data_IF_674474091544
#
_entry.id   IF_674474091544
#
_cell.length_a   1.000
_cell.length_b   1.000
_cell.length_c   1.000
_cell.angle_alpha   90.00
_cell.angle_beta   90.00
_cell.angle_gamma   90.00
#
_symmetry.space_group_name_H-M   'P 1'
#
loop_
_entity.id
_entity.type
_entity.pdbx_description
1 polymer ?
#
# COMPACT_ATOMS: atom_id res chain seq x y z
N UNK A 1 -39.74 -26.19 25.31
CA UNK A 1 -39.17 -25.09 24.87
C UNK A 1 -39.73 -24.33 25.80
N UNK A 2 -39.67 -23.31 26.78
CA UNK A 2 -40.03 -22.68 28.22
C UNK A 2 -40.19 -21.55 26.96
N UNK A 3 -41.29 -20.89 27.78
CA UNK A 3 -42.03 -19.56 26.91
C UNK A 3 -40.44 -18.40 26.80
N UNK A 4 -39.83 -18.71 28.48
CA UNK A 4 -39.03 -17.47 28.31
C UNK A 4 -38.03 -17.49 27.59
N UNK A 5 -37.75 -19.00 26.82
CA UNK A 5 -36.35 -19.22 26.03
C UNK A 5 -37.00 -18.33 25.08
N UNK A 6 -38.31 -18.50 24.40
CA UNK A 6 -38.62 -18.36 23.01
C UNK A 6 -38.39 -16.49 22.70
N UNK A 7 -39.03 -16.40 24.07
CA UNK A 7 -38.96 -14.43 23.52
C UNK A 7 -37.55 -14.47 24.05
N UNK A 8 -36.66 -15.02 24.56
CA UNK A 8 -34.92 -14.72 24.33
C UNK A 8 -34.68 -14.60 23.14
N UNK A 9 -34.83 -15.83 22.69
CA UNK A 9 -34.66 -15.82 21.24
C UNK A 9 -35.11 -15.35 20.46
N UNK A 10 -36.16 -14.42 19.91
CA UNK A 10 -37.03 -13.22 19.78
C UNK A 10 -36.31 -12.06 19.92
N UNK A 11 -36.32 -11.77 21.26
CA UNK A 11 -35.24 -10.24 21.20
C UNK A 11 -34.05 -10.42 20.64
N UNK A 12 -33.06 -11.60 21.03
CA UNK A 12 -31.96 -11.82 19.97
C UNK A 12 -31.85 -11.31 18.82
N UNK A 13 -33.40 -12.09 17.88
CA UNK A 13 -33.16 -11.92 16.76
C UNK A 13 -34.01 -10.54 15.92
N UNK A 14 -34.12 -10.02 17.08
CA UNK A 14 -34.46 -8.74 16.80
C UNK A 14 -33.58 -7.35 17.11
N UNK A 15 -32.52 -7.77 18.18
CA UNK A 15 -31.53 -7.38 18.07
C UNK A 15 -30.36 -7.05 17.18
N UNK A 16 -30.17 -8.57 16.52
CA UNK A 16 -29.22 -8.93 15.72
C UNK A 16 -29.91 -7.95 14.24
N UNK A 17 -31.35 -8.22 13.91
CA UNK A 17 -31.94 -7.78 12.91
C UNK A 17 -31.76 -5.93 12.71
N UNK A 18 -32.11 -5.53 14.11
CA UNK A 18 -31.94 -3.94 14.13
C UNK A 18 -30.23 -3.42 13.80
N UNK A 19 -29.50 -4.24 14.49
CA UNK A 19 -27.76 -4.01 14.48
C UNK A 19 -27.63 -4.41 13.00
N UNK A 20 -28.30 -5.30 12.56
CA UNK A 20 -27.71 -5.78 10.93
C UNK A 20 -28.48 -4.62 9.66
N UNK A 21 -29.55 -3.73 10.33
CA UNK A 21 -30.53 -2.95 9.62
C UNK A 21 -29.32 -1.21 10.27
N UNK A 22 -28.85 -0.97 10.93
CA UNK A 22 -28.31 -0.18 11.58
C UNK A 22 -27.08 -0.05 11.10
N UNK A 23 -26.24 -0.75 11.00
CA UNK A 23 -24.67 -1.26 9.94
C UNK A 23 -24.99 -1.32 8.07
N UNK A 24 -25.74 -1.28 7.78
CA UNK A 24 -26.47 -2.17 6.32
C UNK A 24 -25.79 -0.78 5.61
N UNK A 25 -24.89 -0.54 4.73
CA UNK A 25 -24.55 0.61 3.80
C UNK A 25 -25.31 0.78 2.95
N UNK A 26 -25.15 2.23 2.93
CA UNK A 26 -26.44 3.06 2.43
C UNK A 26 -26.21 3.25 1.07
N UNK A 27 -27.36 3.43 0.41
CA UNK A 27 -27.56 3.21 -1.16
C UNK A 27 -26.73 3.84 -1.72
N UNK A 28 -26.07 5.25 -1.77
CA UNK A 28 -25.31 6.15 -2.25
C UNK A 28 -24.08 5.02 -1.84
N UNK A 29 -23.63 4.69 -1.01
CA UNK A 29 -22.25 3.94 -0.69
C UNK A 29 -22.60 2.73 -1.87
N UNK A 30 -23.21 1.82 -1.92
CA UNK A 30 -23.62 0.88 -2.48
C UNK A 30 -23.38 1.34 -3.80
N UNK A 31 -23.97 2.50 -4.40
CA UNK A 31 -24.11 2.38 -5.78
C UNK A 31 -22.41 3.25 -6.28
N UNK A 32 -21.61 3.82 -5.45
CA UNK A 32 -19.95 4.31 -4.94
C UNK A 32 -19.35 3.16 -5.03
N UNK A 33 -19.14 1.94 -4.35
CA UNK A 33 -18.88 0.99 -4.50
C UNK A 33 -19.11 -0.24 -5.84
N UNK A 34 -20.34 0.20 -6.21
CA UNK A 34 -20.33 -0.36 -7.80
C UNK A 34 -20.32 0.50 -8.96
N UNK A 35 -19.95 1.64 -8.84
CA UNK A 35 -19.53 2.38 -9.35
C UNK A 35 -17.62 2.52 -9.61
N UNK A 36 -16.91 2.00 -8.21
CA UNK A 36 -15.63 2.16 -8.59
C UNK A 36 -15.35 0.67 -9.04
N UNK A 37 -16.49 -0.57 -8.85
CA UNK A 37 -15.83 -1.82 -9.74
C UNK A 37 -16.14 -1.59 -10.93
N UNK A 38 -17.09 -0.82 -11.46
CA UNK A 38 -18.25 -0.82 -12.62
C UNK A 38 -16.79 0.01 -13.51
N UNK A 39 -16.48 1.40 -12.78
CA UNK A 39 -15.21 1.83 -13.38
C UNK A 39 -14.18 1.31 -13.45
N UNK A 40 -13.35 0.01 -12.79
CA UNK A 40 -12.88 -0.46 -13.26
C UNK A 40 -12.79 -2.13 -13.78
N UNK A 41 -13.92 -2.69 -13.93
CA UNK A 41 -14.37 -3.77 -14.78
C UNK A 41 -14.29 -3.06 -16.28
N UNK A 42 -14.81 -1.46 -16.53
CA UNK A 42 -15.20 -0.93 -18.02
C UNK A 42 -13.05 -0.65 -18.34
N UNK A 43 -12.36 -0.55 -17.20
CA UNK A 43 -10.82 -0.37 -17.95
C UNK A 43 -10.83 -1.79 -18.08
N UNK A 44 -11.03 -2.97 -17.58
CA UNK A 44 -10.89 -4.12 -17.89
C UNK A 44 -11.44 -4.87 -19.25
N UNK A 45 -12.36 -4.11 -19.61
CA UNK A 45 -13.22 -4.41 -20.58
C UNK A 45 -12.51 -4.02 -21.80
N UNK A 46 -12.63 -2.41 -21.98
CA UNK A 46 -11.91 -2.08 -22.62
C UNK A 46 -10.51 -1.93 -23.10
N UNK A 47 -9.53 -2.74 -22.14
CA UNK A 47 -9.17 -3.56 -22.20
C UNK A 47 -8.89 -5.27 -23.17
N UNK A 48 -10.11 -5.90 -22.57
CA UNK A 48 -9.86 -7.11 -23.40
C UNK A 48 -10.50 -6.66 -24.73
N UNK A 49 -11.15 -6.05 -25.21
CA UNK A 49 -11.54 -5.05 -26.80
C UNK A 49 -10.10 -4.87 -26.94
N UNK A 50 -9.30 -3.88 -26.26
CA UNK A 50 -7.70 -3.24 -27.58
C UNK A 50 -7.09 -4.91 -27.81
N UNK A 51 -6.65 -6.02 -26.12
CA UNK A 51 -6.44 -7.14 -26.78
C UNK A 51 -6.77 -8.10 -27.86
N UNK A 52 -8.13 -8.41 -27.87
CA UNK A 52 -9.40 -8.72 -29.20
C UNK A 52 -8.67 -8.17 -30.76
N UNK A 53 -8.93 -6.99 -30.30
CA UNK A 53 -8.51 -5.83 -31.89
C UNK A 53 -6.91 -6.39 -32.02
N UNK A 54 -6.11 -6.01 -31.23
CA UNK A 54 -4.56 -6.22 -31.34
C UNK A 54 -4.15 -7.71 -32.11
N UNK A 55 -5.05 -9.00 -31.63
CA UNK A 55 -4.89 -9.85 -31.98
C UNK A 55 -5.31 -10.23 -33.40
N UNK A 56 -6.39 -9.66 -33.53
CA UNK A 56 -7.08 -9.50 -34.65
C UNK A 56 -6.20 -8.87 -36.21
N UNK A 57 -5.46 -7.31 -35.89
CA UNK A 57 -4.61 -7.08 -36.72
C UNK A 57 -3.33 -7.86 -37.00
N UNK A 58 -2.87 -8.47 -35.50
CA UNK A 58 -1.92 -9.30 -35.17
C UNK A 58 -1.90 -10.68 -36.44
N UNK A 59 -3.18 -11.22 -36.35
CA UNK A 59 -3.29 -12.11 -37.59
C UNK A 59 -3.53 -11.91 -38.99
N UNK A 60 -4.06 -10.40 -38.91
CA UNK A 60 -4.37 -10.13 -40.65
C UNK A 60 -2.32 -9.67 -41.43
N UNK A 61 -1.84 -9.41 -40.48
CA UNK A 61 -0.38 -9.31 -41.06
C UNK A 61 0.98 -9.84 -41.25
N UNK A 62 0.38 -10.59 -42.48
CA UNK A 62 1.30 -11.00 -42.84
C UNK A 62 1.56 -11.80 -44.90
N UNK A 63 1.64 -11.83 -45.76
CA UNK A 63 1.56 -10.44 -46.79
C UNK A 63 1.47 -11.06 -47.99
N UNK A 64 0.37 -10.19 -48.71
CA UNK A 64 -0.06 -10.34 -50.27
C UNK A 64 0.19 -8.43 -50.36
N UNK A 65 1.01 -8.68 -51.96
CA UNK A 65 1.31 -8.13 -53.12
C UNK A 65 1.16 -6.61 -53.45
N UNK A 66 1.84 -5.62 -53.11
CA UNK A 66 1.68 -4.21 -54.26
C UNK A 66 0.78 -3.89 -55.29
N UNK A 67 -0.24 -2.62 -55.61
CA UNK A 67 0.15 -1.16 -56.30
C UNK A 67 -0.78 -0.94 -56.24
N UNK A 68 -1.26 0.53 -56.37
CA UNK A 68 -0.68 1.75 -57.30
C UNK A 68 -0.96 3.15 -56.28
N UNK A 69 -0.08 4.45 -56.88
CA UNK A 69 -0.07 6.07 -56.61
C UNK A 69 -1.33 6.72 -57.04
N UNK A 70 -1.90 7.76 -56.11
CA UNK A 70 -2.17 8.87 -56.34
C UNK A 70 -3.61 9.62 -56.79
N UNK A 71 -3.98 10.81 -57.17
CA UNK A 71 -4.24 11.79 -55.92
C UNK A 71 -5.71 12.70 -56.14
N UNK A 72 -5.36 13.32 -55.30
CA UNK A 72 -6.58 14.46 -55.23
C UNK A 72 -7.99 14.30 -54.98
N UNK A 73 -8.38 15.27 -54.42
CA UNK A 73 -8.69 16.87 -53.93
C UNK A 73 -9.75 17.45 -52.99
N UNK A 74 -9.13 18.28 -52.00
CA UNK A 74 -10.01 19.46 -51.64
C UNK A 74 -11.75 19.75 -51.88
N UNK A 75 -12.00 19.51 -50.34
CA UNK A 75 -13.07 20.60 -49.84
C UNK A 75 -12.86 21.22 -48.44
N UNK A 76 -13.33 22.34 -48.40
CA UNK A 76 -13.26 23.20 -46.69
C UNK A 76 -14.74 23.13 -46.39
N UNK A 77 -14.10 23.33 -45.14
CA UNK A 77 -15.16 23.75 -44.01
C UNK A 77 -14.12 25.20 -42.89
N UNK A 78 -13.49 25.82 -43.10
CA UNK A 78 -12.74 26.54 -42.38
C UNK A 78 -13.67 27.63 -41.88
N UNK A 79 -14.24 27.44 -40.61
CA UNK A 79 -14.74 28.85 -39.85
C UNK A 79 -13.83 29.06 -38.83
N UNK A 80 -12.82 30.33 -38.94
CA UNK A 80 -11.88 30.26 -38.09
C UNK A 80 -12.71 31.70 -38.02
N UNK A 81 -13.35 32.05 -36.70
CA UNK A 81 -13.68 33.14 -35.89
C UNK A 81 -12.19 33.52 -35.32
N UNK A 82 -12.41 34.70 -35.71
CA UNK A 82 -10.84 35.39 -35.27
C UNK A 82 -10.19 35.27 -33.27
N UNK A 83 -11.69 35.31 -32.89
CA UNK A 83 -11.26 34.96 -31.24
C UNK A 83 -10.65 33.68 -31.09
N UNK A 84 -10.48 32.62 -31.77
CA UNK A 84 -9.57 31.38 -31.56
C UNK A 84 -8.36 31.29 -31.67
N UNK A 85 -7.61 32.00 -32.67
CA UNK A 85 -6.21 32.43 -32.41
C UNK A 85 -5.67 32.81 -31.92
N UNK A 86 -5.78 34.14 -31.04
CA UNK A 86 -5.89 34.99 -29.58
C UNK A 86 -5.96 33.80 -28.62
N UNK A 87 -7.09 33.18 -28.45
CA UNK A 87 -6.95 32.01 -27.18
C UNK A 87 -6.19 31.19 -27.37
N UNK A 88 -5.52 30.82 -28.09
CA UNK A 88 -4.67 29.84 -28.50
C UNK A 88 -3.00 30.06 -28.32
N UNK A 89 -3.05 31.58 -28.79
CA UNK A 89 -1.44 32.24 -28.60
C UNK A 89 -1.75 32.62 -26.82
N UNK A 90 -2.69 32.63 -26.23
CA UNK A 90 -2.60 33.10 -25.06
C UNK A 90 -2.35 32.05 -23.78
N UNK A 91 -3.03 30.65 -24.19
CA UNK A 91 -3.01 29.65 -23.86
C UNK A 91 -1.45 29.15 -23.91
N UNK A 92 -1.17 29.50 -24.98
CA UNK A 92 0.39 28.78 -25.14
C UNK A 92 1.77 29.25 -24.11
N UNK A 93 1.30 30.88 -24.17
CA UNK A 93 1.72 31.74 -23.73
C UNK A 93 1.81 30.97 -21.97
N UNK A 94 0.10 30.90 -21.53
CA UNK A 94 0.77 30.09 -19.93
C UNK A 94 0.96 29.23 -19.58
N UNK A 95 1.33 28.19 -20.61
CA UNK A 95 1.71 27.11 -20.74
C UNK A 95 3.46 27.12 -20.86
N UNK A 96 3.88 28.01 -21.83
CA UNK A 96 5.29 28.58 -21.20
C UNK A 96 5.86 29.17 -19.85
N UNK A 97 4.80 29.90 -19.37
CA UNK A 97 5.10 30.27 -18.27
C UNK A 97 5.05 28.93 -17.40
N UNK A 98 4.16 28.03 -17.19
CA UNK A 98 4.11 27.35 -16.17
C UNK A 98 5.14 26.35 -15.72
N UNK A 99 5.58 25.67 -17.27
CA UNK A 99 6.35 24.28 -17.42
C UNK A 99 7.63 24.32 -17.90
N UNK A 100 7.79 25.96 -18.62
CA UNK A 100 9.03 26.72 -19.15
C UNK A 100 9.13 25.23 -20.11
N UNK A 101 10.51 24.56 -19.91
CA UNK A 101 11.09 23.87 -21.26
C UNK A 101 10.00 22.55 -21.28
N UNK A 102 9.48 22.26 -20.26
CA UNK A 102 8.29 21.18 -20.15
C UNK A 102 7.03 21.48 -21.14
N UNK A 103 6.45 22.62 -21.67
CA UNK A 103 5.67 22.63 -22.08
C UNK A 103 5.23 21.77 -23.55
N UNK A 104 6.12 20.66 -24.33
CA UNK A 104 5.82 19.61 -24.90
C UNK A 104 4.93 18.45 -23.89
N UNK A 105 5.30 18.20 -22.65
CA UNK A 105 4.60 17.56 -21.65
C UNK A 105 3.65 18.10 -20.86
N UNK A 106 3.25 19.46 -21.17
CA UNK A 106 1.94 19.91 -20.17
C UNK A 106 0.09 19.72 -20.84
N UNK A 107 0.45 18.89 -22.38
CA UNK A 107 -0.40 18.84 -22.36
C UNK A 107 -0.95 17.25 -23.52
N UNK A 108 -2.00 16.63 -23.32
CA UNK A 108 -1.76 14.83 -24.01
C UNK A 108 -2.74 14.36 -23.42
N UNK A 109 -3.11 13.04 -23.96
CA UNK A 109 -4.15 12.22 -23.77
C UNK A 109 -3.36 11.07 -22.51
N UNK A 110 -4.47 11.11 -21.67
CA UNK A 110 -4.34 10.60 -20.67
C UNK A 110 -4.27 8.42 -20.65
N UNK A 111 -3.24 7.79 -20.81
CA UNK A 111 -3.47 6.35 -21.27
C UNK A 111 -3.14 5.72 -19.70
N UNK A 112 -3.95 4.24 -19.88
CA UNK A 112 -3.25 3.63 -18.66
C UNK A 112 -2.40 2.37 -19.34
N UNK A 113 -1.31 2.08 -18.61
CA UNK A 113 -0.37 1.03 -19.28
C UNK A 113 -0.10 0.57 -17.63
N UNK A 114 -0.51 -1.37 -18.41
CA UNK A 114 -0.90 -2.52 -17.14
C UNK A 114 0.87 -2.91 -17.29
N UNK A 115 0.88 -3.04 -15.61
CA UNK A 115 2.39 -4.23 -16.07
C UNK A 115 2.16 -5.49 -15.26
N UNK A 116 2.69 -6.61 -15.04
CA UNK A 116 2.01 -7.29 -14.50
C UNK A 116 3.14 -8.16 -14.14
N UNK A 117 3.34 -9.41 -13.00
CA UNK A 117 3.52 -10.63 -13.19
C UNK A 117 3.13 -11.39 -12.14
N UNK A 118 3.24 -12.47 -11.66
CA UNK A 118 2.45 -13.82 -11.33
C UNK A 118 1.79 -13.23 -9.83
N UNK A 119 2.04 -12.15 -9.22
CA UNK A 119 1.60 -12.09 -7.20
C UNK A 119 0.84 -10.67 -7.97
N UNK A 120 1.32 -9.35 -9.13
CA UNK A 120 1.19 -8.20 -8.70
C UNK A 120 0.37 -7.65 -10.23
N UNK A 121 -0.34 -7.04 -10.17
CA UNK A 121 -0.64 -6.27 -11.22
C UNK A 121 -0.92 -4.48 -10.73
N UNK A 122 0.01 -3.76 -11.41
CA UNK A 122 0.03 -2.76 -11.82
C UNK A 122 -0.52 -1.30 -12.78
N UNK A 123 -1.56 -0.92 -12.57
CA UNK A 123 -1.35 0.07 -13.89
C UNK A 123 -1.06 1.53 -13.71
N UNK A 124 -0.43 1.79 -14.31
CA UNK A 124 0.24 3.73 -14.25
C UNK A 124 -0.39 4.22 -15.14
N UNK A 125 -0.82 5.54 -14.58
CA UNK A 125 -1.34 6.85 -15.67
C UNK A 125 -0.35 7.58 -15.95
N UNK A 126 -0.45 7.59 -17.62
CA UNK A 126 0.73 8.30 -18.47
C UNK A 126 0.64 10.25 -18.50
N UNK A 127 -0.49 10.30 -17.46
CA UNK A 127 -1.08 11.65 -16.92
C UNK A 127 -0.34 11.64 -15.20
N UNK A 128 0.49 12.24 -14.76
CA UNK A 128 1.16 11.94 -13.84
C UNK A 128 2.75 11.23 -13.68
N UNK A 129 2.43 9.91 -14.72
CA UNK A 129 2.71 9.03 -14.50
C UNK A 129 2.99 8.37 -13.15
N UNK A 130 2.31 8.56 -12.59
CA UNK A 130 1.92 7.49 -10.94
C UNK A 130 1.04 6.34 -11.19
N UNK A 131 1.29 5.22 -10.19
CA UNK A 131 0.49 3.79 -10.12
C UNK A 131 -0.94 4.73 -9.70
N UNK A 132 -1.87 3.86 -10.59
CA UNK A 132 -3.45 4.14 -10.41
C UNK A 132 -4.15 2.93 -9.50
N UNK A 133 -3.85 1.66 -10.09
CA UNK A 133 -4.50 0.30 -9.54
C UNK A 133 -3.09 -0.32 -8.81
N UNK A 134 -3.13 -0.94 -7.62
CA UNK A 134 -2.30 -2.09 -7.24
C UNK A 134 -3.07 -3.44 -6.84
N UNK A 135 -2.84 -3.95 -7.66
CA UNK A 135 -3.66 -5.23 -7.17
C UNK A 135 -3.16 -6.59 -7.13
N UNK A 136 -3.22 -6.91 -5.89
CA UNK A 136 -2.77 -8.60 -5.54
C UNK A 136 -3.38 -9.60 -6.41
N UNK A 137 -2.77 -10.31 -6.94
CA UNK A 137 -3.52 -12.05 -8.10
C UNK A 137 -4.08 -12.60 -7.29
N UNK A 138 -3.44 -12.88 -5.82
CA UNK A 138 -3.03 -14.41 -5.26
C UNK A 138 -4.04 -13.88 -4.11
N UNK A 139 -4.77 -12.60 -3.91
CA UNK A 139 -5.62 -12.57 -2.45
C UNK A 139 -7.54 -11.99 -3.31
N UNK A 140 -8.05 -11.92 -2.02
CA UNK A 140 -9.62 -11.52 -2.69
C UNK A 140 -9.82 -10.81 -1.44
N UNK A 141 -10.82 -10.07 -1.22
CA UNK A 141 -11.23 -9.33 -0.32
C UNK A 141 -12.39 -10.40 0.63
N UNK A 142 -13.09 -10.01 1.23
CA UNK A 142 -14.09 -10.60 2.13
C UNK A 142 -15.18 -11.11 1.62
N UNK A 143 -15.66 -9.91 0.76
CA UNK A 143 -16.55 -10.85 0.12
C UNK A 143 -16.28 -11.27 -1.62
N UNK A 144 -14.80 -11.88 -1.37
CA UNK A 144 -14.52 -12.81 -2.73
C UNK A 144 -14.10 -11.64 -4.00
N UNK A 145 -13.79 -10.54 -3.95
CA UNK A 145 -13.66 -9.47 -5.01
C UNK A 145 -12.13 -9.29 -4.92
N UNK A 146 -11.91 -8.54 -6.35
CA UNK A 146 -10.27 -8.64 -6.21
C UNK A 146 -9.73 -7.93 -5.11
N UNK A 147 -8.59 -7.91 -4.79
CA UNK A 147 -8.06 -6.99 -3.84
C UNK A 147 -6.98 -5.97 -4.17
N UNK A 148 -7.22 -4.49 -3.76
CA UNK A 148 -6.36 -3.75 -4.26
C UNK A 148 -5.80 -3.10 -3.17
N UNK A 149 -4.41 -2.64 -3.11
CA UNK A 149 -3.79 -1.85 -1.92
C UNK A 149 -4.13 -0.50 -1.35
N UNK A 150 -4.35 0.20 -2.74
CA UNK A 150 -5.04 1.53 -2.57
C UNK A 150 -6.32 1.66 -3.55
N UNK A 151 -6.58 3.04 -2.68
CA UNK A 151 -8.15 3.64 -3.57
C UNK A 151 -7.60 4.39 -4.71
N UNK A 152 -7.59 4.08 -6.16
CA UNK A 152 -7.08 4.85 -7.27
C UNK A 152 -7.30 6.39 -7.50
N UNK A 153 -8.45 6.86 -6.65
CA UNK A 153 -9.19 7.87 -6.86
C UNK A 153 -8.74 8.98 -5.81
N UNK A 154 -8.38 8.24 -5.10
CA UNK A 154 -7.98 9.35 -3.67
C UNK A 154 -6.55 8.67 -3.01
N UNK A 155 -5.67 8.46 -3.69
CA UNK A 155 -4.20 8.59 -3.85
C UNK A 155 -3.16 8.98 -4.83
N UNK A 156 -2.27 9.96 -4.36
CA UNK A 156 -1.61 10.47 -4.94
C UNK A 156 0.19 10.09 -5.22
N UNK A 157 0.52 9.95 -5.92
CA UNK A 157 2.40 9.76 -6.37
C UNK A 157 2.82 11.12 -7.86
N UNK A 158 3.02 11.27 -6.34
CA UNK A 158 3.98 13.10 -7.24
C UNK A 158 4.98 13.11 -6.56
N UNK A 159 6.42 13.51 -7.66
CA UNK A 159 7.74 14.04 -8.15
C UNK A 159 7.57 15.28 -8.04
N UNK A 160 7.80 16.04 -7.11
CA UNK A 160 8.42 17.56 -7.42
C UNK A 160 10.10 18.04 -7.77
N UNK A 161 9.96 19.30 -8.36
CA UNK A 161 11.13 19.51 -8.63
C UNK A 161 11.26 20.83 -9.21
N UNK A 162 12.88 21.61 -8.34
CA UNK A 162 13.06 23.00 -8.82
C UNK A 162 13.85 23.18 -10.08
N UNK A 163 13.17 23.49 -11.40
CA UNK A 163 14.26 24.06 -12.31
C UNK A 163 14.33 25.60 -12.21
N UNK A 164 15.18 26.23 -11.97
CA UNK A 164 15.75 27.20 -11.26
C UNK A 164 14.59 27.79 -10.87
N UNK A 165 13.56 28.94 -11.02
CA UNK A 165 12.26 28.92 -10.30
C UNK A 165 10.74 28.57 -10.31
N UNK A 166 11.15 27.46 -11.46
CA UNK A 166 9.62 26.72 -11.84
C UNK A 166 9.67 25.56 -10.77
N UNK A 167 8.62 25.46 -9.56
CA UNK A 167 8.09 24.39 -9.17
C UNK A 167 7.66 23.36 -10.52
N UNK A 168 8.20 22.55 -10.46
CA UNK A 168 7.48 21.23 -11.62
C UNK A 168 6.86 20.00 -10.92
N UNK A 169 5.72 19.71 -11.01
CA UNK A 169 5.29 18.69 -10.57
C UNK A 169 4.59 17.29 -11.92
N UNK A 170 5.34 16.59 -11.41
CA UNK A 170 4.86 15.44 -12.05
C UNK A 170 3.22 15.15 -12.20
N UNK A 171 2.55 15.33 -11.63
CA UNK A 171 1.10 14.95 -11.56
C UNK A 171 0.46 15.89 -13.15
N UNK A 172 1.11 16.88 -13.16
CA UNK A 172 0.84 18.26 -14.37
C UNK A 172 1.03 17.56 -15.71
N UNK A 173 2.10 16.78 -15.78
CA UNK A 173 2.89 16.68 -17.26
C UNK A 173 2.02 15.01 -17.49
N UNK A 174 2.03 15.24 -19.13
CA UNK A 174 2.13 14.21 -19.53
C UNK A 174 3.06 13.18 -20.21
N UNK A 175 3.07 12.05 -20.39
CA UNK A 175 4.41 11.11 -20.32
C UNK A 175 4.03 9.93 -21.50
N UNK A 176 4.81 10.18 -22.84
CA UNK A 176 5.00 9.46 -23.40
C UNK A 176 5.30 7.88 -23.47
N UNK A 177 5.23 6.72 -23.77
CA UNK A 177 5.84 5.95 -23.68
C UNK A 177 6.39 5.20 -24.70
N UNK A 178 7.82 5.22 -23.92
CA UNK A 178 9.08 4.62 -24.62
C UNK A 178 9.35 3.50 -25.13
N UNK A 179 9.17 2.78 -23.44
CA UNK A 179 9.40 1.40 -24.16
C UNK A 179 8.53 0.33 -22.86
N UNK A 180 7.61 -0.65 -23.14
CA UNK A 180 6.85 -1.37 -22.59
C UNK A 180 6.87 -3.29 -22.69
N UNK A 181 7.22 -3.57 -21.38
CA UNK A 181 6.87 -5.31 -21.78
C UNK A 181 6.35 -5.36 -20.72
N UNK A 182 5.97 -7.07 -20.67
CA UNK A 182 4.86 -7.32 -19.57
C UNK A 182 5.14 -6.60 -18.08
N UNK A 183 6.52 -6.66 -17.36
CA UNK A 183 6.34 -6.43 -16.32
C UNK A 183 7.08 -4.93 -16.38
N UNK A 184 7.44 -4.40 -16.97
CA UNK A 184 8.10 -2.80 -16.94
C UNK A 184 7.64 -1.68 -18.01
N UNK A 185 7.87 -0.59 -17.73
CA UNK A 185 7.63 0.47 -18.66
C UNK A 185 8.56 1.67 -18.41
N UNK A 186 8.75 2.05 -19.23
CA UNK A 186 9.38 3.45 -19.26
C UNK A 186 8.72 4.40 -20.03
N UNK A 187 8.35 5.77 -19.15
CA UNK A 187 7.68 6.95 -19.52
C UNK A 187 8.43 7.89 -19.56
N UNK A 188 8.26 9.02 -20.86
CA UNK A 188 9.09 9.62 -20.76
C UNK A 188 8.64 11.20 -20.96
N UNK A 189 8.46 12.13 -20.34
CA UNK A 189 7.77 13.50 -20.86
C UNK A 189 8.76 14.24 -21.14
N UNK A 190 9.12 14.57 -22.81
CA UNK A 190 9.91 15.48 -23.23
C UNK A 190 9.83 17.08 -22.74
N UNK A 191 10.89 17.17 -22.95
CA UNK A 191 11.30 19.15 -22.87
C UNK A 191 10.98 19.75 -24.26
N UNK A 192 11.45 21.18 -24.87
CA UNK A 192 11.43 21.89 -25.98
C UNK A 192 12.66 21.26 -26.93
N UNK A 193 14.22 20.61 -26.03
CA UNK A 193 14.90 20.02 -26.37
C UNK A 193 14.87 18.37 -26.31
N UNK A 194 15.54 17.53 -27.55
CA UNK A 194 15.32 16.13 -27.53
C UNK A 194 16.15 15.84 -26.55
N UNK A 195 17.20 16.15 -26.72
CA UNK A 195 18.12 16.13 -25.38
C UNK A 195 18.40 16.12 -23.57
N UNK A 196 17.02 17.02 -23.42
CA UNK A 196 16.24 17.26 -22.08
C UNK A 196 15.38 16.51 -21.71
N UNK A 197 14.95 15.43 -21.23
CA UNK A 197 13.63 14.95 -20.44
C UNK A 197 13.74 14.52 -18.88
N UNK A 198 12.45 14.45 -18.64
CA UNK A 198 12.33 13.63 -17.26
C UNK A 198 11.72 12.37 -17.85
N UNK A 199 12.50 11.14 -17.24
CA UNK A 199 12.25 9.58 -17.38
C UNK A 199 11.69 9.07 -16.25
N UNK A 200 10.70 8.57 -16.27
CA UNK A 200 10.07 7.71 -14.91
C UNK A 200 10.48 6.09 -15.83
N UNK A 201 10.60 4.96 -14.91
CA UNK A 201 10.88 3.91 -15.02
C UNK A 201 10.25 2.90 -13.83
N UNK A 202 9.32 2.29 -14.35
CA UNK A 202 8.61 1.07 -13.57
C UNK A 202 9.46 -0.32 -14.00
N UNK A 203 9.41 -1.09 -13.29
CA UNK A 203 9.57 -2.70 -13.02
C UNK A 203 9.42 -3.31 -12.28
N UNK A 204 8.54 -4.25 -12.19
CA UNK A 204 8.39 -5.13 -11.09
C UNK A 204 9.17 -6.80 -11.31
N UNK A 205 9.61 -7.15 -10.05
CA UNK A 205 10.68 -8.18 -10.13
C UNK A 205 9.51 -9.37 -10.39
N UNK A 206 10.13 -10.35 -11.20
CA UNK A 206 9.22 -11.31 -12.36
C UNK A 206 8.98 -12.87 -11.00
N UNK A 207 8.70 -12.58 -9.63
CA UNK A 207 8.59 -13.68 -8.52
C UNK A 207 8.22 -13.02 -7.07
N UNK A 208 8.51 -11.60 -7.03
CA UNK A 208 7.84 -10.89 -5.59
C UNK A 208 7.08 -10.02 -5.93
N UNK A 209 7.17 -9.43 -4.51
CA UNK A 209 5.77 -8.44 -4.34
C UNK A 209 6.58 -7.31 -4.77
N UNK A 210 8.05 -6.64 -5.45
CA UNK A 210 8.91 -5.79 -5.49
C UNK A 210 8.48 -4.74 -6.88
N UNK A 211 8.68 -3.60 -6.86
CA UNK A 211 8.55 -2.91 -7.96
C UNK A 211 9.72 -1.43 -7.55
N UNK A 212 10.27 -1.79 -8.59
CA UNK A 212 11.37 -0.82 -8.38
C UNK A 212 10.87 0.27 -9.30
N UNK A 213 11.04 1.51 -8.68
CA UNK A 213 10.57 2.66 -9.42
C UNK A 213 11.99 3.74 -9.60
N UNK A 214 12.19 4.35 -10.65
CA UNK A 214 13.44 5.05 -10.97
C UNK A 214 13.07 6.46 -11.68
N UNK A 215 13.65 7.70 -11.47
CA UNK A 215 13.12 8.93 -11.95
C UNK A 215 14.41 9.36 -12.10
N UNK A 216 14.10 9.78 -13.03
CA UNK A 216 15.81 10.51 -13.73
C UNK A 216 15.74 11.83 -14.38
N UNK A 217 16.28 13.18 -14.23
CA UNK A 217 16.18 13.76 -15.31
C UNK A 217 17.43 14.18 -16.38
N UNK A 218 17.07 13.79 -17.23
CA UNK A 218 18.59 13.60 -18.16
C UNK A 218 19.07 15.16 -18.51
N UNK A 219 19.94 15.23 -18.34
CA UNK A 219 20.70 16.76 -19.42
C UNK A 219 19.87 18.03 -19.03
N UNK A 220 19.52 18.13 -16.87
CA UNK A 220 19.25 19.03 -16.79
C UNK A 220 19.92 18.94 -15.11
N UNK A 221 20.86 18.22 -15.13
CA UNK A 221 22.55 18.13 -13.79
C UNK A 221 22.65 19.43 -13.58
N UNK A 222 22.53 20.28 -13.83
CA UNK A 222 23.21 21.98 -13.43
C UNK A 222 22.09 23.13 -13.35
N UNK A 223 20.88 22.49 -13.61
CA UNK A 223 19.77 23.41 -13.36
C UNK A 223 18.48 22.96 -12.39
N UNK A 224 18.51 21.63 -12.24
CA UNK A 224 18.00 21.02 -11.32
C UNK A 224 18.61 20.53 -10.03
N UNK A 225 18.46 21.01 -8.06
CA UNK A 225 19.51 20.08 -7.34
C UNK A 225 18.15 18.95 -6.71
N UNK A 226 19.01 18.07 -6.63
CA UNK A 226 18.54 16.41 -6.20
C UNK A 226 17.94 16.67 -5.14
N UNK A 227 18.72 17.29 -4.68
CA UNK A 227 18.16 17.39 -2.51
C UNK A 227 16.73 18.44 -2.46
N UNK A 228 16.60 18.87 -3.29
CA UNK A 228 15.25 19.63 -3.14
C UNK A 228 13.73 19.06 -4.31
N UNK A 229 14.43 17.99 -4.54
CA UNK A 229 13.23 16.97 -5.15
C UNK A 229 12.68 16.33 -3.82
N UNK A 230 11.68 16.32 -4.02
CA UNK A 230 10.35 15.76 -3.08
C UNK A 230 9.42 14.52 -3.97
N UNK A 231 9.04 13.99 -3.20
CA UNK A 231 8.26 13.19 -3.82
C UNK A 231 7.17 13.36 -2.64
N UNK A 232 5.96 13.22 -3.06
CA UNK A 232 4.56 13.38 -2.27
C UNK A 232 4.14 12.02 -2.63
N UNK A 233 3.67 11.71 -1.40
CA UNK A 233 2.57 10.26 -1.46
C UNK A 233 2.03 9.81 -0.56
N UNK A 234 0.62 9.84 -1.05
CA UNK A 234 -0.84 9.73 -0.34
C UNK A 234 -1.19 8.33 -0.69
N UNK A 235 -2.25 7.73 0.21
CA UNK A 235 -2.69 6.55 0.00
C UNK A 235 -3.58 6.30 1.30
N UNK A 236 -4.73 6.07 0.26
CA UNK A 236 -6.15 5.43 0.93
C UNK A 236 -6.63 4.00 1.09
N UNK A 237 -6.45 3.83 1.98
CA UNK A 237 -6.86 1.92 1.93
C UNK A 237 -7.98 1.65 2.21
N UNK A 238 -8.29 0.84 1.40
CA UNK A 238 -9.87 0.38 1.55
C UNK A 238 -10.07 -1.10 2.89
N UNK A 239 -11.24 -0.64 3.41
CA UNK A 239 -11.69 -1.82 4.25
C UNK A 239 -12.09 -3.24 3.54
N UNK A 240 -10.81 -4.26 3.37
CA UNK A 240 -11.04 -5.59 2.54
C UNK A 240 -11.66 -6.64 3.61
N UNK A 241 -11.92 -6.13 4.65
CA UNK A 241 -12.07 -7.17 5.72
C UNK A 241 -13.93 -6.86 6.60
N UNK A 242 -14.15 -8.34 7.08
CA UNK A 242 -15.64 -8.30 7.58
C UNK A 242 -15.60 -7.14 8.66
N UNK A 243 -14.65 -6.74 9.39
CA UNK A 243 -14.69 -5.97 10.85
C UNK A 243 -13.76 -4.75 10.22
N UNK A 244 -14.13 -4.26 10.25
CA UNK A 244 -13.36 -2.90 10.03
C UNK A 244 -12.81 -2.33 11.11
N UNK A 245 -13.25 -2.41 11.99
CA UNK A 245 -12.67 -1.68 13.60
C UNK A 245 -11.31 -2.11 13.97
N UNK A 246 -11.47 -3.77 13.43
CA UNK A 246 -9.96 -4.24 13.55
C UNK A 246 -8.82 -3.93 12.94
N UNK A 247 -9.70 -3.57 11.62
CA UNK A 247 -8.54 -3.32 10.57
C UNK A 247 -7.86 -1.88 10.83
N UNK A 248 -8.70 -1.46 11.23
CA UNK A 248 -8.55 0.27 11.73
C UNK A 248 -7.36 0.29 12.90
N UNK A 249 -7.99 -0.63 13.91
CA UNK A 249 -6.61 -0.58 15.01
C UNK A 249 -5.17 -1.06 15.14
N UNK A 250 -4.87 -1.49 13.41
CA UNK A 250 -3.86 -2.38 13.23
C UNK A 250 -2.62 -1.19 11.93
N UNK A 251 -3.41 -0.35 11.49
CA UNK A 251 -2.90 0.02 10.50
C UNK A 251 -2.31 1.12 11.20
N UNK A 252 -1.16 1.23 10.49
CA UNK A 252 0.10 2.75 11.10
C UNK A 252 0.91 3.50 9.93
N UNK A 253 1.55 3.92 10.04
CA UNK A 253 2.87 4.61 9.07
C UNK A 253 4.05 4.08 9.96
N UNK A 254 4.76 3.02 9.31
CA UNK A 254 5.84 2.54 9.61
C UNK A 254 7.11 3.47 9.08
N UNK A 255 8.79 3.44 9.89
CA UNK A 255 9.58 4.26 9.34
C UNK A 255 10.71 3.79 9.91
N UNK A 256 12.24 3.80 8.98
CA UNK A 256 12.98 2.80 10.01
C UNK A 256 14.36 4.38 9.89
N UNK A 257 15.04 4.81 10.48
CA UNK A 257 16.08 5.79 10.55
C UNK A 257 17.21 4.61 10.76
N UNK A 258 18.33 5.35 9.47
CA UNK A 258 19.90 4.70 9.53
C UNK A 258 20.33 4.28 10.59
N UNK A 259 20.12 4.94 11.50
CA UNK A 259 21.11 5.10 12.74
C UNK A 259 20.15 4.11 14.61
N UNK A 260 19.25 3.97 14.05
CA UNK A 260 18.38 3.72 14.94
C UNK A 260 17.34 2.84 14.65
N UNK A 261 16.41 2.01 15.83
CA UNK A 261 15.76 1.08 15.55
C UNK A 261 14.47 1.85 14.33
N UNK A 262 13.23 1.08 13.95
CA UNK A 262 12.15 1.74 13.29
C UNK A 262 11.45 1.77 14.65
N UNK A 263 10.41 2.57 14.09
CA UNK A 263 9.42 3.65 15.00
C UNK A 263 7.96 4.18 13.52
N UNK A 264 7.10 4.10 14.87
CA UNK A 264 5.41 4.35 13.86
C UNK A 264 4.86 4.80 14.40
N UNK A 265 3.80 5.19 13.47
CA UNK A 265 2.57 6.55 14.47
C UNK A 265 2.02 6.13 14.78
N UNK A 266 1.02 6.78 15.83
CA UNK A 266 -0.35 5.80 16.37
C UNK A 266 -1.12 5.07 15.51
N UNK A 267 -1.39 3.57 16.23
CA UNK A 267 -2.51 2.69 15.04
C UNK A 267 -3.88 3.16 15.54
N UNK A 268 -4.08 4.22 16.60
CA UNK A 268 -5.79 4.66 17.03
C UNK A 268 -6.29 6.24 16.69
N UNK A 269 -5.24 7.13 16.01
CA UNK A 269 -5.50 8.24 16.06
C UNK A 269 -4.33 9.13 14.86
N UNK A 270 -5.15 9.76 14.51
CA UNK A 270 -4.24 10.89 13.68
C UNK A 270 -3.11 11.46 14.20
N UNK A 271 -2.17 11.43 12.92
CA UNK A 271 -0.54 11.89 13.66
C UNK A 271 -0.20 11.94 12.54
N UNK A 272 0.42 13.07 13.13
CA UNK A 272 1.75 14.09 11.90
C UNK A 272 3.16 14.06 12.71
N UNK A 273 4.41 13.28 11.73
CA UNK A 273 5.47 13.79 12.95
C UNK A 273 6.61 14.14 11.58
N UNK A 274 6.99 15.08 12.04
CA UNK A 274 8.46 15.27 10.69
C UNK A 274 9.60 14.25 11.19
N UNK A 275 9.97 14.07 10.25
CA UNK A 275 11.27 13.17 10.56
C UNK A 275 12.90 13.73 10.80
N UNK A 276 12.94 12.91 12.20
CA UNK A 276 14.38 13.86 12.97
C UNK A 276 15.87 13.22 12.14
N UNK A 277 15.74 12.48 11.62
CA UNK A 277 16.77 11.53 10.72
C UNK A 277 16.82 11.16 9.39
N UNK A 278 17.89 10.88 8.89
CA UNK A 278 17.72 9.89 7.53
C UNK A 278 17.24 8.56 7.45
N UNK A 279 16.17 8.22 7.09
CA UNK A 279 15.45 7.09 6.99
C UNK A 279 15.95 6.34 5.75
N UNK A 280 15.39 4.92 5.93
CA UNK A 280 15.85 3.78 4.73
C UNK A 280 14.70 3.70 4.14
N UNK A 281 13.39 3.95 4.54
CA UNK A 281 12.19 3.26 4.19
C UNK A 281 11.24 3.42 5.26
N UNK A 282 9.80 3.97 4.52
CA UNK A 282 8.60 4.25 5.12
C UNK A 282 7.97 3.43 4.87
N UNK A 283 6.62 3.07 5.53
CA UNK A 283 6.07 1.81 5.03
C UNK A 283 4.34 2.76 5.81
N UNK A 284 3.59 2.02 4.76
CA UNK A 284 1.70 2.30 5.46
C UNK A 284 1.51 0.76 5.13
N UNK A 285 1.42 0.39 6.70
CA UNK A 285 1.03 -0.84 7.27
C UNK A 285 -0.71 -0.54 7.37
N UNK A 286 -1.14 -1.53 6.79
CA UNK A 286 -2.57 -2.51 6.71
C UNK A 286 -3.16 -3.07 7.74
N UNK A 287 -3.82 -3.92 7.96
CA UNK A 287 -4.20 -5.07 8.94
C UNK A 287 -3.14 -6.53 7.92
N UNK A 288 -3.39 -6.75 6.82
CA UNK A 288 -2.82 -7.75 6.48
C UNK A 288 -1.47 -7.68 5.15
N UNK A 289 -1.45 -6.58 5.20
CA UNK A 289 -0.58 -5.66 3.59
C UNK A 289 -0.28 -4.64 4.03
N UNK A 290 1.12 -4.44 3.36
CA UNK A 290 1.78 -3.09 3.39
C UNK A 290 2.43 -2.56 2.32
N UNK A 291 2.37 -1.08 1.61
CA UNK A 291 2.98 -0.32 0.68
C UNK A 291 4.30 0.35 1.26
N UNK A 292 5.13 0.00 0.84
CA UNK A 292 6.44 0.17 1.29
C UNK A 292 7.40 0.82 0.44
N UNK A 293 7.71 1.71 0.72
CA UNK A 293 9.12 2.81 -0.31
C UNK A 293 10.53 2.63 0.24
N UNK A 294 11.17 2.37 -0.20
CA UNK A 294 12.54 1.65 0.25
C UNK A 294 13.75 2.63 -0.70
N UNK A 295 14.57 3.69 0.02
CA UNK A 295 15.69 4.16 -0.86
C UNK A 295 16.78 3.44 -0.51
N UNK A 296 17.62 3.25 -1.61
CA UNK A 296 19.17 2.70 -1.16
C UNK A 296 20.10 3.25 -0.03
N UNK A 297 19.38 5.32 -0.63
CA UNK A 297 20.74 6.07 -0.52
C UNK A 297 20.23 6.81 0.54
N UNK A 298 18.92 6.46 1.27
CA UNK A 298 17.87 7.04 2.22
C UNK A 298 17.10 8.21 1.53
N UNK A 299 16.64 8.64 2.36
CA UNK A 299 15.64 10.08 2.41
C UNK A 299 16.30 10.67 3.42
N UNK A 300 15.97 12.55 2.90
CA UNK A 300 16.88 13.31 4.41
C UNK A 300 15.89 13.72 5.57
N UNK A 301 16.31 14.18 6.44
CA UNK A 301 15.22 14.45 7.52
C UNK A 301 14.41 16.00 7.16
N UNK A 302 15.38 17.00 6.55
CA UNK A 302 14.71 18.36 6.40
C UNK A 302 13.80 18.06 5.46
N UNK A 303 12.79 18.59 6.54
CA UNK A 303 11.14 19.02 5.44
C UNK A 303 10.77 17.37 5.08
N UNK A 304 11.09 16.25 5.26
CA UNK A 304 10.52 15.28 5.21
C UNK A 304 9.12 14.60 6.49
N UNK A 305 8.06 14.59 6.39
CA UNK A 305 7.37 14.48 7.10
C UNK A 305 6.62 12.96 6.24
N UNK A 306 5.76 12.17 7.85
CA UNK A 306 4.89 11.18 7.63
C UNK A 306 3.47 11.50 8.34
N UNK A 307 2.35 11.24 8.17
CA UNK A 307 1.30 11.36 8.72
C UNK A 307 -0.07 10.02 8.71
N UNK A 308 -0.68 10.09 9.26
CA UNK A 308 -1.85 8.66 9.17
C UNK A 308 -3.46 9.98 9.67
N UNK A 309 -4.15 8.85 9.18
CA UNK A 309 -5.66 10.12 9.52
C UNK A 309 -6.76 8.63 9.69
N UNK A 310 -7.26 8.43 10.85
CA UNK A 310 -8.12 7.47 10.32
C UNK A 310 -9.49 8.01 9.78
N UNK A 311 -10.11 6.91 8.84
CA UNK A 311 -11.46 7.90 8.31
C UNK A 311 -12.47 6.80 8.80
N UNK A 312 -13.89 8.05 8.67
CA UNK A 312 -14.81 7.82 8.85
C UNK A 312 -15.97 7.06 8.38
N UNK A 313 -15.41 7.01 7.12
CA UNK A 313 -16.70 6.35 6.35
C UNK A 313 -16.38 4.95 6.16
N UNK A 314 -16.96 4.18 5.71
CA UNK A 314 -17.31 2.40 5.74
C UNK A 314 -16.64 2.03 4.75
N UNK A 315 -16.14 2.48 3.52
CA UNK A 315 -15.09 2.15 2.64
C UNK A 315 -13.81 1.77 2.50
N UNK A 316 -13.45 2.82 3.70
CA UNK A 316 -12.09 3.32 3.64
C UNK A 316 -11.28 2.80 5.14
N UNK A 317 -10.24 2.45 5.35
CA UNK A 317 -9.64 1.91 6.95
C UNK A 317 -9.12 3.55 7.36
N UNK A 318 -7.53 4.17 6.48
CA UNK A 318 -6.92 5.48 7.13
C UNK A 318 -6.79 5.87 5.71
N UNK A 319 -6.75 7.18 5.85
CA UNK A 319 -5.29 7.79 4.53
C UNK A 319 -4.19 8.10 5.19
N UNK A 320 -2.80 7.93 4.22
CA UNK A 320 -1.63 7.56 5.24
C UNK A 320 -0.72 8.67 4.13
N UNK A 321 0.09 9.30 4.96
CA UNK A 321 0.81 10.61 3.98
C UNK A 321 2.21 10.41 3.95
N UNK A 322 3.03 10.86 3.03
CA UNK A 322 4.65 10.75 3.22
C UNK A 322 5.03 11.65 2.02
N UNK A 323 5.77 12.83 2.67
CA UNK A 323 6.37 13.82 2.33
C UNK A 323 8.02 13.51 2.43
N UNK A 324 8.48 12.88 1.46
CA UNK A 324 10.08 12.68 1.02
C UNK A 324 10.95 13.22 0.20
N UNK A 325 12.15 14.17 0.95
CA UNK A 325 13.09 14.37 0.57
C UNK A 325 14.56 13.72 0.18
N UNK A 326 14.69 13.19 -0.99
CA UNK A 326 16.24 12.33 -1.21
C UNK A 326 17.58 13.04 -0.83
N UNK A 327 17.97 12.11 0.03
CA UNK A 327 19.54 12.09 0.57
C UNK A 327 20.40 12.23 -1.00
N UNK A 328 20.72 13.31 -1.16
CA UNK A 328 22.10 13.43 -2.53
C UNK A 328 23.00 14.53 -2.01
N UNK A 329 24.29 14.05 -2.91
CA UNK A 329 25.06 14.96 -2.95
C UNK A 329 24.98 15.94 -3.80
N UNK A 330 25.19 17.35 -3.16
CA UNK A 330 25.20 18.40 -3.83
C UNK A 330 25.89 18.94 -5.43
N UNK A 331 25.44 18.75 -6.47
CA UNK A 331 25.58 18.47 -8.07
C UNK A 331 25.25 17.20 -8.30
N UNK A 332 24.54 16.10 -7.09
CA UNK A 332 24.68 14.91 -8.22
C UNK A 332 23.44 14.75 -9.20
N UNK A 333 24.03 14.07 -10.37
CA UNK A 333 22.60 14.22 -11.46
C UNK A 333 20.96 13.49 -10.58
N UNK A 334 20.33 14.20 -10.74
CA UNK A 334 18.75 13.56 -10.36
C UNK A 334 18.16 12.10 -11.11
N UNK A 335 18.86 11.07 -10.43
CA UNK A 335 18.46 9.82 -10.57
C UNK A 335 18.17 9.25 -9.49
N UNK A 336 16.95 8.76 -9.00
CA UNK A 336 16.50 8.22 -7.68
C UNK A 336 15.92 6.82 -7.56
N UNK A 337 16.57 6.18 -7.35
CA UNK A 337 15.95 4.64 -7.36
C UNK A 337 15.12 4.60 -6.16
N UNK A 338 14.16 3.81 -6.56
CA UNK A 338 13.35 3.78 -5.22
C UNK A 338 12.56 2.65 -5.81
N UNK A 339 12.35 1.73 -4.62
CA UNK A 339 11.86 -0.04 -4.38
C UNK A 339 10.61 0.32 -3.68
N UNK A 340 9.60 -0.16 -4.25
CA UNK A 340 8.14 -0.26 -3.89
C UNK A 340 8.03 -1.87 -3.25
N UNK A 341 7.88 -1.88 -1.86
CA UNK A 341 7.09 -3.77 -1.90
C UNK A 341 5.62 -3.30 -1.32
N UNK A 342 4.96 -3.96 -2.18
CA UNK A 342 3.68 -4.25 -2.47
C UNK A 342 2.64 -5.27 -2.07
N UNK A 343 2.73 -5.68 -0.81
CA UNK A 343 2.89 -7.35 -0.46
C UNK A 343 1.99 -7.34 0.75
N UNK A 344 1.94 -9.11 1.16
CA UNK A 344 1.68 -9.48 2.05
C UNK A 344 2.41 -8.87 3.64
N UNK A 345 1.92 -8.69 4.91
CA UNK A 345 2.26 -8.55 6.47
C UNK A 345 3.13 -10.41 6.41
N UNK A 346 3.39 -11.23 5.60
CA UNK A 346 3.91 -12.13 6.07
C UNK A 346 5.25 -12.47 6.60
N UNK A 347 5.05 -12.91 8.11
CA UNK A 347 6.74 -12.58 8.68
C UNK A 347 8.00 -13.18 8.05
N UNK A 348 7.90 -14.39 7.23
CA UNK A 348 8.72 -14.99 6.54
C UNK A 348 8.94 -14.41 5.12
N UNK A 349 8.10 -13.59 4.69
CA UNK A 349 8.19 -12.82 3.06
C UNK A 349 9.09 -11.43 3.33
N UNK A 350 8.84 -10.79 4.39
CA UNK A 350 9.25 -9.06 5.36
C UNK A 350 10.85 -9.75 5.73
N UNK A 351 11.10 -10.92 6.24
CA UNK A 351 12.62 -11.41 6.67
C UNK A 351 13.44 -11.55 5.57
N UNK A 352 12.68 -12.40 4.36
CA UNK A 352 13.41 -12.43 3.26
C UNK A 352 13.85 -11.85 2.65
N UNK A 353 13.39 -10.39 2.54
CA UNK A 353 13.61 -9.09 1.62
C UNK A 353 15.04 -8.52 2.19
N UNK A 354 15.50 -9.08 3.33
CA UNK A 354 16.98 -8.57 3.79
C UNK A 354 17.48 -7.16 4.27
N UNK A 355 15.94 -6.62 4.12
CA UNK A 355 15.68 -4.67 4.29
C UNK A 355 15.26 -4.96 5.81
N UNK A 356 16.24 -3.69 6.57
CA UNK A 356 16.54 -3.87 7.96
C UNK A 356 15.53 -3.56 8.82
N UNK A 357 15.26 -4.69 9.49
CA UNK A 357 13.90 -4.79 10.24
C UNK A 357 12.62 -4.29 10.24
N UNK A 358 12.39 -4.95 8.50
CA UNK A 358 10.82 -5.17 7.94
C UNK A 358 10.27 -5.96 8.62
N UNK A 359 10.77 -7.17 8.87
CA UNK A 359 10.48 -8.62 9.36
C UNK A 359 9.84 -7.77 10.74
N UNK A 360 10.05 -6.68 11.13
CA UNK A 360 9.39 -6.09 12.75
C UNK A 360 8.17 -5.15 12.41
N UNK A 361 7.95 -4.46 11.36
CA UNK A 361 6.67 -4.23 10.74
C UNK A 361 5.04 -5.16 11.31
N UNK A 362 5.49 -6.94 11.70
CA UNK A 362 4.90 -7.53 12.03
C UNK A 362 5.07 -7.39 13.44
N UNK A 363 4.04 -7.06 15.16
CA UNK A 363 3.74 -6.89 16.15
C UNK A 363 3.67 -8.92 16.36
N UNK A 364 4.46 -9.42 16.61
CA UNK A 364 4.83 -10.52 17.33
C UNK A 364 4.32 -10.38 18.94
N UNK A 365 3.86 -9.67 19.86
CA UNK A 365 3.44 -9.42 20.53
C UNK A 365 5.36 -8.94 21.78
N UNK A 366 4.96 -8.52 22.88
CA UNK A 366 5.80 -8.42 23.79
C UNK A 366 6.83 -9.16 24.54
N UNK A 367 8.16 -9.22 24.56
CA UNK A 367 9.24 -9.75 25.30
C UNK A 367 9.22 -11.55 25.08
N UNK A 368 8.27 -12.27 25.85
CA UNK A 368 8.62 -14.09 25.98
C UNK A 368 7.46 -13.95 24.82
N UNK A 369 6.56 -13.73 24.71
CA UNK A 369 5.74 -13.87 23.89
C UNK A 369 6.21 -13.58 22.17
N UNK A 370 6.87 -12.68 21.86
CA UNK A 370 7.44 -12.05 20.46
C UNK A 370 8.47 -13.61 20.49
N UNK A 371 9.46 -13.95 21.20
CA UNK A 371 10.54 -15.08 21.25
C UNK A 371 9.62 -16.26 20.82
N UNK A 372 8.32 -16.61 21.74
CA UNK A 372 7.49 -17.54 21.52
C UNK A 372 7.29 -17.91 20.09
N UNK A 373 6.66 -16.77 19.95
CA UNK A 373 5.74 -16.70 18.49
C UNK A 373 7.04 -16.93 17.35
N UNK A 374 7.71 -16.61 17.30
CA UNK A 374 9.62 -16.12 16.15
C UNK A 374 10.03 -17.90 16.03
N UNK A 375 9.90 -18.24 17.42
CA UNK A 375 10.79 -19.52 17.47
C UNK A 375 9.90 -20.88 17.27
N UNK A 376 8.92 -20.91 18.10
CA UNK A 376 7.82 -21.98 18.23
C UNK A 376 6.96 -21.84 17.52
N UNK A 377 5.90 -21.18 17.15
CA UNK A 377 4.97 -20.54 17.27
C UNK A 377 4.83 -20.48 15.24
N UNK A 378 5.21 -19.75 14.71
CA UNK A 378 5.68 -19.74 13.31
C UNK A 378 6.41 -21.16 12.40
N UNK A 379 7.48 -21.69 13.03
CA UNK A 379 8.02 -22.52 12.37
C UNK A 379 7.13 -23.91 12.79
N UNK A 380 6.44 -24.04 13.86
CA UNK A 380 5.70 -25.62 13.69
C UNK A 380 4.06 -24.92 13.14
N UNK A 381 3.48 -23.37 12.86
CA UNK A 381 2.43 -23.62 11.91
C UNK A 381 2.74 -24.25 10.30
N UNK A 382 4.24 -23.20 10.20
CA UNK A 382 4.98 -23.32 8.52
C UNK A 382 4.62 -24.76 8.32
N UNK A 383 4.94 -25.35 9.24
CA UNK A 383 5.40 -27.34 9.20
C UNK A 383 4.19 -28.05 8.68
N UNK A 384 3.17 -27.45 9.56
CA UNK A 384 2.16 -28.01 9.80
C UNK A 384 0.78 -27.92 8.53
N UNK A 385 1.06 -26.31 7.73
CA UNK A 385 0.49 -25.67 6.54
C UNK A 385 0.90 -26.14 5.14
N UNK A 386 2.60 -26.93 5.45
CA UNK A 386 2.84 -27.71 4.13
C UNK A 386 1.94 -29.02 4.16
N UNK A 387 1.03 -29.46 4.80
CA UNK A 387 0.43 -30.91 4.50
C UNK A 387 -1.30 -30.63 3.87
N UNK A 388 -1.19 -28.94 3.85
CA UNK A 388 -2.84 -28.53 3.08
C UNK A 388 -3.90 -28.99 3.84
N UNK A 389 -3.72 -28.97 5.01
CA UNK A 389 -4.90 -28.77 6.20
C UNK A 389 -5.70 -27.75 6.40
N UNK A 390 -7.03 -27.90 6.64
CA UNK A 390 -7.58 -26.77 7.22
C UNK A 390 -7.15 -25.99 8.41
N UNK A 391 -6.89 -24.73 8.53
CA UNK A 391 -6.52 -23.77 9.25
C UNK A 391 -7.22 -23.86 10.55
N UNK A 392 -8.51 -24.36 10.80
CA UNK A 392 -9.08 -24.88 12.04
C UNK A 392 -8.60 -26.15 12.95
N UNK A 393 -7.90 -27.00 11.96
CA UNK A 393 -7.13 -28.75 12.80
C UNK A 393 -5.62 -27.80 12.64
N UNK A 394 -5.08 -27.16 11.94
CA UNK A 394 -4.19 -26.96 12.33
C UNK A 394 -3.77 -25.92 13.25
N UNK A 395 -4.67 -25.00 14.07
CA UNK A 395 -4.87 -24.39 14.87
C UNK A 395 -5.06 -25.50 16.28
N UNK A 396 -5.61 -26.60 15.85
CA UNK A 396 -6.27 -27.23 17.17
C UNK A 396 -4.69 -28.45 17.67
N UNK A 397 -4.30 -28.66 16.17
CA UNK A 397 -3.09 -28.98 16.76
C UNK A 397 -1.83 -28.28 17.10
N UNK A 398 -1.59 -27.29 16.57
CA UNK A 398 -0.95 -26.21 17.31
C UNK A 398 -1.17 -25.52 18.90
N UNK A 399 -2.20 -25.68 19.03
CA UNK A 399 -2.84 -25.58 20.67
C UNK A 399 -2.62 -26.41 21.70
N UNK A 400 -2.54 -28.16 20.98
CA UNK A 400 -2.32 -29.26 21.62
C UNK A 400 -1.37 -29.53 22.28
N UNK A 401 0.06 -29.16 20.77
CA UNK A 401 1.41 -29.38 20.94
C UNK A 401 1.89 -28.69 21.84
N UNK A 402 1.52 -27.03 22.11
CA UNK A 402 2.07 -26.42 23.08
C UNK A 402 1.24 -26.59 24.36
N UNK A 403 0.38 -27.38 25.09
CA UNK A 403 0.17 -27.25 25.83
C UNK A 403 0.13 -29.09 26.38
N UNK A 404 0.98 -29.56 25.64
CA UNK A 404 1.72 -31.03 25.92
C UNK A 404 2.88 -30.36 26.25
N UNK A 405 4.09 -29.58 25.64
CA UNK A 405 5.05 -29.13 25.54
C UNK A 405 4.89 -28.09 27.45
N UNK A 406 3.94 -27.71 27.68
CA UNK A 406 3.83 -26.85 28.70
C UNK A 406 3.75 -27.60 30.36
N UNK A 407 3.03 -28.94 29.77
CA UNK A 407 2.36 -30.09 30.70
C UNK A 407 3.30 -30.10 31.68
N UNK A 408 4.30 -30.46 31.26
CA UNK A 408 5.58 -30.74 33.18
C UNK A 408 5.20 -29.21 33.81
N UNK A 409 5.19 -28.06 33.67
CA UNK A 409 5.38 -27.27 33.75
C UNK A 409 3.96 -26.67 34.65
N UNK A 410 2.81 -27.35 33.82
CA UNK A 410 1.77 -26.93 34.15
C UNK A 410 1.44 -27.80 35.32
N UNK A 411 2.12 -29.34 35.26
CA UNK A 411 1.65 -30.04 36.46
C UNK A 411 2.49 -29.72 37.55
N UNK A 412 3.69 -29.35 37.47
CA UNK A 412 4.07 -28.71 39.02
C UNK A 412 3.21 -27.59 39.36
N UNK A 413 2.97 -26.88 38.67
CA UNK A 413 2.10 -25.55 39.42
C UNK A 413 1.24 -26.16 39.83
N UNK A 414 0.06 -27.64 39.53
CA UNK A 414 -1.23 -27.82 39.99
C UNK A 414 -0.52 -28.73 41.05
N UNK A 415 0.26 -29.16 41.18
CA UNK A 415 0.84 -29.99 42.56
C UNK A 415 1.12 -29.15 43.74
N UNK A 416 2.01 -27.93 43.60
CA UNK A 416 1.89 -26.85 44.53
C UNK A 416 0.98 -25.98 45.08
N UNK A 417 0.10 -25.86 43.86
CA UNK A 417 -1.55 -25.40 44.61
C UNK A 417 -2.15 -26.37 45.24
N UNK A 418 -2.10 -27.57 44.82
CA UNK A 418 -2.58 -28.65 45.63
C UNK A 418 -2.17 -28.83 46.85
N UNK A 419 -0.95 -28.33 47.14
CA UNK A 419 0.07 -28.89 48.36
C UNK A 419 -0.41 -27.68 49.50
N UNK A 420 -0.59 -26.49 48.93
CA UNK A 420 -1.16 -24.86 49.25
C UNK A 420 -2.52 -25.03 49.59
N UNK A 421 -3.54 -25.87 49.21
CA UNK A 421 -4.75 -25.85 49.33
C UNK A 421 -4.95 -27.22 50.60
N UNK A 422 -4.08 -28.26 50.94
CA UNK A 422 -3.99 -28.86 52.14
C UNK A 422 -3.74 -28.17 53.31
N UNK A 423 -2.27 -26.98 52.93
CA UNK A 423 -1.95 -26.59 54.24
C UNK A 423 -2.63 -25.50 54.48
N UNK A 424 -3.47 -24.65 53.85
CA UNK A 424 -4.27 -23.79 54.18
C UNK A 424 -5.54 -23.57 55.60
N UNK A 425 -5.84 -24.83 55.77
CA UNK A 425 -6.27 -25.01 57.08
C UNK A 425 -5.48 -24.89 58.43
N UNK A 426 -4.24 -25.53 58.05
CA UNK A 426 -3.33 -24.75 59.52
C UNK A 426 -2.56 -23.24 59.61
N UNK A 427 -2.57 -23.23 58.12
CA UNK A 427 -2.40 -21.33 58.12
C UNK A 427 -3.14 -21.00 58.67
N UNK A 428 -4.45 -20.88 58.24
CA UNK A 428 -5.44 -20.39 58.96
C UNK A 428 -5.47 -20.20 60.10
N UNK A 429 -5.69 -21.40 61.07
CA UNK A 429 -5.51 -21.57 62.34
C UNK A 429 -4.11 -20.90 63.38
N UNK A 430 -3.04 -20.55 62.33
CA UNK A 430 -2.04 -19.90 62.63
C UNK A 430 -2.13 -18.39 62.72
N UNK A 431 -2.82 -18.05 61.49
CA UNK A 431 -3.08 -16.63 61.26
C UNK A 431 -4.48 -16.12 62.43
N UNK A 432 -5.41 -17.06 62.79
CA UNK A 432 -6.24 -16.85 64.07
C UNK A 432 -5.33 -16.70 65.36
N UNK A 433 -4.46 -17.48 65.60
CA UNK A 433 -3.71 -17.48 67.04
C UNK A 433 -2.26 -16.44 66.91
N UNK A 434 -2.77 -15.89 65.66
CA UNK A 434 -1.39 -14.42 65.82
C UNK A 434 -2.37 -12.86 65.41
N UNK A 435 -3.32 -13.14 65.09
CA UNK A 435 -4.13 -11.82 64.99
C UNK A 435 -3.82 -10.42 65.24
N UNK A 436 -2.79 -10.73 66.82
CA UNK A 436 -2.34 -9.45 67.05
C UNK A 436 -0.86 -9.63 67.12
N UNK A 437 -0.39 -10.22 66.42
CA UNK A 437 0.88 -10.06 66.27
C UNK A 437 2.15 -9.50 65.37
N UNK A 438 3.28 -9.01 64.97
CA UNK A 438 3.89 -8.27 63.92
C UNK A 438 4.16 -9.30 62.98
N UNK A 439 3.75 -8.72 61.56
CA UNK A 439 3.78 -9.10 60.23
C UNK A 439 5.11 -9.72 59.80
N UNK A 440 6.11 -9.41 60.75
CA UNK A 440 7.04 -10.26 59.95
C UNK A 440 7.49 -11.72 61.07
N UNK A 441 6.96 -11.63 61.91
CA UNK A 441 6.53 -12.92 62.31
C UNK A 441 5.58 -14.08 61.70
N UNK A 442 4.53 -13.43 60.70
CA UNK A 442 3.81 -14.44 60.00
C UNK A 442 4.23 -14.74 58.43
N UNK A 443 5.24 -14.19 57.84
CA UNK A 443 5.97 -14.18 57.15
C UNK A 443 7.07 -15.91 57.20
#
# INVERSE_FOLDING_TARGET
MDRNSIIGFVLIAVILGGYTWYTMPSAEEQARMQHVQDSLANVEIERLAREAEAALQAKEASPRGTATLAPSTTDSALVVTGDTVNADSIRQLRLAQRFGIFTPSAEGTAKEVVIENGRLQVAINTHGGSPTVIRLKEYQTHEKTPLYLADPEKSEYEFRFFLGNQDISTSELFFAVERQDSTGVVLKAPTTDPGRFLRLTYQLDSTSYFMDARVELVGLEQEVDARNAVFHWELTGFSNEKYRDGELRKGSVYYKYFNSDRDYLSESSAEQKKLEGKTNWVAFKQDFFTVAMISPEGFASNGSEVGIEPLEDTLHTKHYSAKLFFEKERGAKVDLPIRFYLGPNHYGTLRRTEIAQFDRIMDLGWGIFGWMNKWLVIPIFNWLDGWNWNYGIIILVLTIAIKLLLMPLTYKNFVSSARMRLLKPEMDVINEKHKDGDPLKKQ
#
